data_IF_745519157876
#
_entry.id   IF_745519157876
#
_cell.length_a   1.000
_cell.length_b   1.000
_cell.length_c   1.000
_cell.angle_alpha   90.00
_cell.angle_beta   90.00
_cell.angle_gamma   90.00
#
_symmetry.space_group_name_H-M   'P 1'
#
loop_
_entity.id
_entity.type
_entity.pdbx_description
1 polymer ?
#
# COMPACT_ATOMS: atom_id res chain seq x y z
N UNK A 1 12.60 10.93 13.99
CA UNK A 1 13.92 10.70 14.00
C UNK A 1 14.08 9.34 13.28
N UNK A 2 15.61 8.88 12.47
CA UNK A 2 15.65 7.88 11.61
C UNK A 2 14.97 8.33 10.18
N UNK A 3 14.30 8.61 9.88
CA UNK A 3 13.89 8.64 8.09
C UNK A 3 15.33 8.95 7.45
N UNK A 4 14.49 8.22 6.13
CA UNK A 4 16.06 7.86 5.42
C UNK A 4 14.68 8.21 4.08
N UNK A 5 15.40 9.51 3.31
CA UNK A 5 14.76 9.82 2.01
C UNK A 5 15.78 10.00 1.18
N UNK A 6 15.57 9.20 -0.44
CA UNK A 6 16.14 9.60 -1.17
C UNK A 6 17.62 8.09 -1.67
N UNK A 7 16.92 6.98 -1.00
CA UNK A 7 17.63 6.01 -0.86
C UNK A 7 17.70 5.46 -2.13
N UNK A 8 18.48 4.40 -2.61
CA UNK A 8 18.43 3.69 -4.28
C UNK A 8 17.21 2.94 -3.79
N UNK A 9 15.95 2.43 -3.95
CA UNK A 9 15.22 1.28 -4.47
C UNK A 9 15.51 -0.34 -4.91
N UNK A 10 15.01 -1.06 -5.06
CA UNK A 10 15.43 -2.40 -5.43
C UNK A 10 14.51 -2.69 -6.42
N UNK A 11 15.89 -2.49 -7.27
CA UNK A 11 15.70 -2.83 -8.97
C UNK A 11 16.94 -3.36 -9.18
N UNK A 12 16.70 -4.95 -9.59
CA UNK A 12 17.57 -6.30 -10.01
C UNK A 12 17.24 -6.79 -10.89
N UNK A 13 17.13 -7.13 -12.24
CA UNK A 13 17.27 -8.17 -12.94
C UNK A 13 18.38 -8.71 -13.18
N UNK A 14 17.59 -10.19 -13.50
CA UNK A 14 18.40 -11.44 -13.50
C UNK A 14 19.14 -11.42 -14.83
N UNK A 15 19.91 -12.00 -15.25
CA UNK A 15 20.43 -12.02 -16.62
C UNK A 15 21.66 -13.14 -16.40
N UNK A 16 21.59 -14.52 -16.97
CA UNK A 16 22.71 -15.24 -16.73
C UNK A 16 23.15 -15.67 -14.92
N UNK A 17 21.74 -15.55 -14.69
CA UNK A 17 22.41 -16.05 -13.31
C UNK A 17 23.06 -15.00 -11.47
N UNK A 18 22.90 -14.20 -12.43
CA UNK A 18 23.59 -13.02 -11.91
C UNK A 18 22.67 -12.25 -11.53
N UNK A 19 22.32 -10.74 -10.45
CA UNK A 19 21.72 -10.10 -10.26
C UNK A 19 22.36 -8.23 -11.07
N UNK A 20 21.55 -7.81 -11.43
CA UNK A 20 22.36 -6.87 -11.82
C UNK A 20 21.88 -5.13 -11.36
N UNK A 21 22.20 -4.52 -10.72
CA UNK A 21 21.70 -3.23 -9.97
C UNK A 21 21.38 -2.20 -11.00
N UNK A 22 19.88 -1.51 -11.44
CA UNK A 22 19.41 -0.49 -12.16
C UNK A 22 20.18 0.46 -11.04
N UNK A 23 20.59 1.65 -11.44
CA UNK A 23 20.84 2.97 -10.97
C UNK A 23 19.86 3.59 -11.00
N UNK A 24 19.48 4.36 -9.71
CA UNK A 24 18.42 5.12 -9.47
C UNK A 24 18.91 6.61 -9.26
N UNK A 25 18.68 7.37 -10.60
CA UNK A 25 18.92 8.72 -10.73
C UNK A 25 18.41 9.79 -10.81
N UNK A 26 17.22 9.78 -10.39
CA UNK A 26 16.11 10.33 -10.14
C UNK A 26 15.84 10.68 -8.82
N UNK A 27 15.22 11.65 -8.16
CA UNK A 27 15.05 13.04 -7.55
C UNK A 27 13.41 11.67 -6.17
N UNK A 28 13.47 12.63 -5.14
CA UNK A 28 12.42 12.50 -4.65
C UNK A 28 12.03 13.72 -4.35
N UNK A 29 10.73 14.28 -4.67
CA UNK A 29 9.75 15.50 -4.82
C UNK A 29 8.95 15.58 -3.90
N UNK A 30 8.87 16.52 -2.35
CA UNK A 30 8.21 16.36 -1.57
C UNK A 30 7.76 18.38 -1.44
N UNK A 31 6.22 17.89 -1.30
CA UNK A 31 5.53 19.09 -1.57
C UNK A 31 5.25 19.96 0.00
N UNK A 32 4.58 20.77 -0.21
CA UNK A 32 4.15 21.87 1.21
C UNK A 32 3.33 21.35 2.37
N UNK A 33 3.44 21.32 3.38
CA UNK A 33 3.06 21.28 5.00
C UNK A 33 2.86 19.27 4.65
N UNK A 34 3.71 18.89 4.37
CA UNK A 34 4.13 17.17 4.56
C UNK A 34 4.92 16.81 6.04
N UNK A 35 3.72 15.69 6.25
CA UNK A 35 4.33 15.48 7.79
C UNK A 35 5.57 13.69 7.73
N UNK A 36 5.65 13.53 8.08
CA UNK A 36 6.76 12.10 7.99
C UNK A 36 7.12 11.45 9.38
N UNK A 37 6.86 10.73 9.53
CA UNK A 37 7.08 10.39 11.12
C UNK A 37 8.43 9.56 10.87
N UNK A 38 8.59 8.70 12.51
CA UNK A 38 10.01 8.17 12.68
C UNK A 38 10.07 7.07 11.71
N UNK A 39 11.75 6.69 11.31
CA UNK A 39 11.94 5.32 10.46
C UNK A 39 11.09 5.28 9.57
N UNK A 40 10.64 5.98 8.50
CA UNK A 40 10.20 5.53 7.17
C UNK A 40 11.54 6.19 6.37
N UNK A 41 10.87 5.18 5.20
CA UNK A 41 11.89 5.08 4.18
C UNK A 41 11.21 5.79 2.96
N UNK A 42 11.96 6.14 1.83
CA UNK A 42 11.51 6.92 0.92
C UNK A 42 12.43 7.14 -0.29
N UNK A 43 12.27 5.78 -1.06
CA UNK A 43 13.46 5.39 -2.38
C UNK A 43 12.76 6.46 -3.66
N UNK A 44 14.05 6.73 -3.92
CA UNK A 44 14.49 7.81 -5.34
C UNK A 44 14.38 6.98 -6.18
N UNK A 45 13.58 7.87 -7.43
CA UNK A 45 13.32 7.26 -8.42
C UNK A 45 14.08 6.50 -9.42
N UNK A 46 13.98 5.37 -10.15
CA UNK A 46 14.58 5.09 -11.31
C UNK A 46 14.60 5.86 -12.25
N UNK A 47 13.39 5.65 -13.38
CA UNK A 47 13.08 6.53 -14.48
C UNK A 47 12.27 7.54 -13.87
N UNK A 48 11.93 8.07 -13.13
CA UNK A 48 10.68 9.05 -13.12
C UNK A 48 10.75 9.46 -11.51
N UNK A 49 10.67 10.15 -10.77
CA UNK A 49 11.10 10.88 -9.70
C UNK A 49 9.51 10.47 -8.94
N UNK A 50 9.87 9.76 -7.44
CA UNK A 50 9.26 9.69 -6.61
C UNK A 50 9.01 10.98 -5.88
N UNK A 51 6.83 11.28 -5.99
CA UNK A 51 6.71 12.45 -5.76
C UNK A 51 5.63 12.15 -4.50
N UNK A 52 5.26 13.23 -3.83
CA UNK A 52 4.77 13.58 -2.30
C UNK A 52 3.93 14.93 -3.09
N UNK A 53 2.65 14.58 -2.88
CA UNK A 53 2.00 16.02 -3.35
C UNK A 53 1.95 17.05 -1.94
N UNK A 54 1.54 18.17 -1.68
CA UNK A 54 0.89 18.71 -0.39
C UNK A 54 -0.36 18.00 0.46
N UNK A 55 0.19 18.67 1.73
CA UNK A 55 -0.62 18.03 2.69
C UNK A 55 -0.87 16.39 3.20
N UNK A 56 0.07 15.66 2.65
CA UNK A 56 0.40 14.16 2.91
C UNK A 56 0.34 14.38 5.05
N UNK A 57 0.38 13.15 5.04
CA UNK A 57 0.80 12.95 6.60
C UNK A 57 1.09 11.26 6.83
N UNK A 58 2.43 11.21 6.56
CA UNK A 58 2.54 9.64 7.28
C UNK A 58 2.91 9.52 8.27
N UNK A 59 2.79 8.68 8.95
CA UNK A 59 2.94 7.97 10.71
C UNK A 59 4.33 7.06 10.52
N UNK A 60 4.93 6.21 11.55
CA UNK A 60 5.82 5.71 11.48
C UNK A 60 6.10 4.52 10.62
N UNK A 61 7.32 4.36 10.52
CA UNK A 61 7.94 3.29 9.62
C UNK A 61 7.58 2.98 8.45
N UNK A 62 6.29 4.24 7.94
CA UNK A 62 6.07 3.94 6.47
C UNK A 62 7.23 3.92 5.06
N UNK A 63 7.11 2.76 4.01
CA UNK A 63 8.30 2.64 3.02
C UNK A 63 7.37 3.38 2.12
N UNK A 64 7.75 4.16 0.98
CA UNK A 64 7.70 4.25 -0.32
C UNK A 64 8.89 3.98 -1.31
N UNK A 65 8.44 3.12 -1.98
CA UNK A 65 9.57 2.68 -2.60
C UNK A 65 9.46 3.51 -4.55
N UNK A 66 10.37 2.96 -5.09
CA UNK A 66 10.81 4.13 -6.13
C UNK A 66 9.85 4.20 -7.17
N UNK A 67 9.69 5.38 -8.05
CA UNK A 67 8.68 5.93 -8.68
C UNK A 67 7.06 5.90 -8.37
N UNK A 68 7.24 6.38 -6.82
CA UNK A 68 5.15 6.13 -7.02
C UNK A 68 5.02 7.79 -6.43
N UNK A 69 3.93 8.06 -7.48
CA UNK A 69 3.38 9.30 -6.97
C UNK A 69 2.35 9.00 -5.88
N UNK A 70 2.22 10.01 -5.04
CA UNK A 70 1.60 10.40 -4.14
C UNK A 70 0.50 11.38 -4.26
N UNK A 71 -0.61 11.75 -4.18
CA UNK A 71 -1.52 12.91 -4.49
C UNK A 71 -1.43 13.76 -2.86
N UNK A 72 -2.13 14.95 -3.38
CA UNK A 72 -2.69 15.64 -2.21
C UNK A 72 -3.44 15.20 -0.75
N UNK A 73 -3.13 15.23 -0.45
CA UNK A 73 -4.03 14.95 1.38
C UNK A 73 -3.59 13.87 1.62
N UNK A 74 -2.94 12.72 1.15
CA UNK A 74 -3.05 11.64 1.69
C UNK A 74 -3.09 10.74 2.98
N UNK A 75 -3.46 10.30 3.74
CA UNK A 75 -3.02 9.70 5.22
C UNK A 75 -2.71 8.65 5.29
N UNK A 76 -0.90 7.65 5.51
CA UNK A 76 -0.87 6.57 5.56
C UNK A 76 -0.13 6.44 6.91
N UNK A 77 -0.90 5.34 8.00
CA UNK A 77 -0.64 5.14 8.89
C UNK A 77 0.32 4.28 8.87
N UNK A 78 0.84 3.77 10.57
CA UNK A 78 1.90 3.17 11.02
C UNK A 78 2.35 2.14 9.77
N UNK A 79 3.47 1.81 9.06
CA UNK A 79 3.66 0.60 9.30
C UNK A 79 2.87 0.10 7.44
N UNK A 80 2.53 1.46 7.15
CA UNK A 80 2.13 0.59 5.72
C UNK A 80 3.66 0.72 4.59
N UNK A 81 3.07 0.04 3.63
CA UNK A 81 4.18 -0.25 2.13
C UNK A 81 3.51 0.00 1.25
N UNK A 82 3.91 0.83 0.25
CA UNK A 82 3.51 1.08 -1.50
C UNK A 82 4.65 0.66 -1.99
N UNK A 83 4.41 -0.49 -2.79
CA UNK A 83 5.39 -1.10 -3.98
C UNK A 83 5.53 0.19 -5.15
N UNK A 84 6.57 -0.22 -6.38
CA UNK A 84 6.97 0.90 -7.04
C UNK A 84 5.94 1.15 -7.70
N UNK A 85 6.48 2.22 -8.59
CA UNK A 85 5.46 2.49 -9.66
C UNK A 85 3.95 2.29 -9.64
N UNK A 86 3.75 2.58 -8.24
CA UNK A 86 2.48 2.99 -7.88
C UNK A 86 1.71 4.07 -8.01
N UNK A 87 0.53 4.52 -8.24
CA UNK A 87 0.04 6.05 -8.34
C UNK A 87 -0.98 6.45 -7.55
N UNK A 88 -0.69 6.74 -5.87
CA UNK A 88 -2.61 7.09 -5.13
C UNK A 88 -2.98 8.22 -5.37
N UNK A 89 -3.80 8.80 -5.77
CA UNK A 89 -4.68 9.85 -5.85
C UNK A 89 -4.82 10.49 -4.82
N UNK A 90 -5.58 11.56 -4.70
CA UNK A 90 -5.62 12.56 -3.81
C UNK A 90 -6.80 11.99 -2.96
N UNK A 91 -6.26 12.52 -1.48
CA UNK A 91 -6.98 12.34 -0.45
C UNK A 91 -7.63 10.80 0.29
N UNK A 92 -6.72 9.99 -0.28
CA UNK A 92 -6.25 8.75 0.07
C UNK A 92 -5.77 8.32 1.61
N UNK A 93 -6.94 7.31 2.00
CA UNK A 93 -6.52 6.78 3.41
C UNK A 93 -5.97 5.70 3.53
N UNK A 94 -4.70 4.98 4.04
CA UNK A 94 -4.47 4.01 4.15
C UNK A 94 -4.24 3.46 5.86
N UNK A 95 -4.65 2.92 6.17
CA UNK A 95 -4.58 2.21 7.72
C UNK A 95 -3.43 1.43 7.50
N UNK A 96 -3.00 1.29 9.02
CA UNK A 96 -1.71 0.59 9.58
C UNK A 96 -1.79 -0.86 9.53
N UNK A 97 -0.27 -1.05 8.54
CA UNK A 97 0.17 -2.41 8.02
C UNK A 97 -0.77 -3.21 7.06
N UNK A 98 -1.00 -2.22 6.26
CA UNK A 98 -1.19 -2.59 4.92
C UNK A 98 -0.25 -2.42 4.06
N UNK A 99 -0.04 -3.53 2.60
CA UNK A 99 0.46 -3.34 2.04
C UNK A 99 -0.04 -2.91 0.47
N UNK A 100 0.59 -2.22 -0.58
CA UNK A 100 -0.20 -1.70 -1.80
C UNK A 100 1.21 -2.21 -2.69
N UNK A 101 0.41 -3.31 -3.75
CA UNK A 101 1.75 -3.84 -4.76
C UNK A 101 1.89 -3.11 -5.50
N UNK A 102 2.84 -3.45 -6.44
CA UNK A 102 3.53 -2.21 -7.48
C UNK A 102 2.72 -1.64 -8.86
N UNK A 103 2.71 -1.13 -9.18
CA UNK A 103 2.61 -0.64 -11.09
C UNK A 103 1.04 -0.77 -10.95
N UNK A 104 0.40 -0.49 -9.93
CA UNK A 104 -0.82 -0.11 -9.74
C UNK A 104 -1.78 0.91 -9.16
N UNK A 105 -3.16 1.89 -9.16
CA UNK A 105 -3.48 2.86 -9.10
C UNK A 105 -4.32 3.04 -7.88
N UNK A 106 -4.55 3.94 -7.19
CA UNK A 106 -5.58 3.89 -5.68
C UNK A 106 -6.24 5.18 -6.79
N UNK A 107 -7.69 5.05 -6.47
CA UNK A 107 -8.35 5.93 -6.87
C UNK A 107 -8.82 7.13 -5.54
N UNK A 108 -8.80 8.38 -6.09
CA UNK A 108 -9.82 9.50 -5.23
C UNK A 108 -10.89 8.75 -4.37
N UNK A 109 -9.88 9.37 -3.15
CA UNK A 109 -10.77 9.22 -1.59
C UNK A 109 -10.95 7.71 -1.36
N UNK A 110 -9.98 7.07 -2.08
CA UNK A 110 -9.82 5.58 -1.52
C UNK A 110 -9.68 4.88 0.37
N UNK A 111 -10.65 4.26 0.80
CA UNK A 111 -10.03 4.22 1.91
C UNK A 111 -9.43 2.92 2.09
N UNK A 112 -8.46 2.18 2.67
CA UNK A 112 -7.69 0.65 2.31
C UNK A 112 -8.00 0.51 3.83
N UNK A 113 -8.66 -0.27 4.33
CA UNK A 113 -8.68 -0.76 6.07
C UNK A 113 -7.54 -1.23 6.61
N UNK A 114 -7.37 -1.41 7.87
CA UNK A 114 -5.90 -2.29 8.33
C UNK A 114 -5.53 -3.22 7.75
N UNK A 115 -4.35 -3.83 8.19
CA UNK A 115 -3.78 -4.91 7.72
C UNK A 115 -4.13 -5.71 5.90
N UNK A 116 -4.72 -4.87 5.17
CA UNK A 116 -5.11 -5.01 4.34
C UNK A 116 -4.06 -5.12 2.74
N UNK A 117 -4.31 -6.41 1.88
CA UNK A 117 -3.24 -6.34 0.86
C UNK A 117 -4.06 -6.05 -0.86
N UNK A 118 -3.40 -4.88 -1.50
CA UNK A 118 -4.21 -4.34 -2.58
C UNK A 118 -2.78 -4.91 -3.65
N UNK A 119 -3.72 -5.79 -4.73
CA UNK A 119 -2.66 -6.32 -5.82
C UNK A 119 -3.19 -5.84 -6.95
N UNK A 120 -4.63 -4.88 -7.44
CA UNK A 120 -4.68 -4.37 -8.51
C UNK A 120 -5.30 -3.45 -8.19
N UNK A 121 -5.15 -2.21 -9.29
CA UNK A 121 -5.83 -0.72 -8.86
C UNK A 121 -7.46 -0.96 -8.73
N UNK A 122 -7.60 0.14 -7.91
CA UNK A 122 -9.04 0.58 -7.43
C UNK A 122 -9.83 1.53 -7.65
N UNK A 123 -10.68 1.69 -8.00
CA UNK A 123 -11.76 2.71 -8.46
C UNK A 123 -11.41 3.66 -7.31
N UNK A 124 -12.15 5.01 -7.18
CA UNK A 124 -12.00 5.91 -5.54
C UNK A 124 -13.11 6.07 -5.39
N UNK A 125 -13.39 6.32 -3.78
CA UNK A 125 -14.41 7.02 -3.13
C UNK A 125 -15.24 5.50 -2.88
N UNK A 126 -14.73 4.54 -2.43
CA UNK A 126 -14.92 3.48 -1.64
C UNK A 126 -14.26 3.15 -0.72
N UNK A 127 -14.21 1.96 0.49
CA UNK A 127 -13.39 1.56 1.41
C UNK A 127 -13.19 0.04 0.97
N UNK A 128 -11.94 -0.30 0.95
CA UNK A 128 -11.42 -1.70 1.08
C UNK A 128 -11.01 -2.56 1.88
N UNK A 129 -10.92 -3.57 2.13
CA UNK A 129 -10.28 -4.63 2.62
C UNK A 129 -9.77 -6.04 2.75
N UNK A 130 -9.26 -6.42 3.47
CA UNK A 130 -8.38 -7.71 3.44
C UNK A 130 -7.18 -8.20 2.48
N UNK A 131 -7.42 -9.32 2.59
CA UNK A 131 -5.93 -10.03 1.45
C UNK A 131 -6.23 -10.77 0.81
N UNK A 132 -6.68 -10.23 -0.66
CA UNK A 132 -6.74 -9.78 -1.32
C UNK A 132 -7.79 -8.39 -0.96
N UNK A 133 -7.37 -7.44 -1.35
CA UNK A 133 -8.38 -6.39 -0.22
C UNK A 133 -9.22 -6.07 -1.92
N UNK A 134 -10.53 -5.96 -1.63
CA UNK A 134 -12.17 -6.05 -1.95
C UNK A 134 -13.25 -4.87 -1.71
N UNK A 135 -13.91 -4.43 -1.69
CA UNK A 135 -14.82 -3.59 -1.20
C UNK A 135 -15.43 -4.34 -0.22
N UNK A 136 -15.66 -3.50 0.86
CA UNK A 136 -15.88 -3.51 2.27
C UNK A 136 -17.01 -4.78 1.97
N UNK A 137 -18.37 -3.98 1.43
CA UNK A 137 -19.36 -5.04 1.86
C UNK A 137 -19.38 -6.30 1.03
N UNK A 138 -18.08 -6.39 0.27
CA UNK A 138 -18.07 -8.02 -0.69
C UNK A 138 -17.31 -8.32 0.33
N UNK A 139 -16.41 -8.09 1.37
CA UNK A 139 -15.71 -8.58 2.14
C UNK A 139 -16.66 -9.14 3.12
N UNK A 140 -17.48 -8.07 3.71
CA UNK A 140 -18.42 -8.50 4.70
C UNK A 140 -19.13 -10.20 4.41
N UNK A 141 -19.84 -9.88 3.12
CA UNK A 141 -20.71 -11.01 2.51
C UNK A 141 -20.03 -11.86 2.63
N UNK A 142 -18.83 -12.40 2.02
CA UNK A 142 -18.22 -13.47 1.93
C UNK A 142 -17.19 -13.63 3.60
N UNK A 143 -17.67 -13.37 4.31
CA UNK A 143 -17.47 -13.37 6.01
C UNK A 143 -18.07 -14.34 6.37
N UNK A 144 -19.57 -13.31 5.78
CA UNK A 144 -20.67 -14.33 6.69
C UNK A 144 -20.39 -15.82 6.46
N UNK A 145 -20.63 -15.60 4.68
CA UNK A 145 -20.77 -16.80 4.50
C UNK A 145 -19.74 -17.73 5.05
N UNK A 146 -18.27 -17.68 5.51
CA UNK A 146 -17.31 -18.51 6.05
C UNK A 146 -18.15 -19.20 7.48
N UNK A 147 -18.61 -17.82 8.11
CA UNK A 147 -18.78 -18.36 9.70
C UNK A 147 -20.20 -19.05 9.75
N UNK A 148 -21.07 -19.01 8.71
CA UNK A 148 -22.30 -19.94 8.21
C UNK A 148 -21.82 -21.36 8.19
N UNK A 149 -20.90 -21.10 7.00
CA UNK A 149 -20.02 -23.02 6.74
C UNK A 149 -19.75 -23.25 8.03
N UNK A 150 -18.51 -22.79 9.04
CA UNK A 150 -18.22 -23.61 9.87
C UNK A 150 -19.43 -24.14 11.17
N UNK A 151 -20.23 -22.75 11.35
CA UNK A 151 -21.37 -23.55 12.59
C UNK A 151 -22.33 -24.75 11.63
N UNK A 152 -22.47 -24.83 10.46
CA UNK A 152 -22.99 -25.95 9.76
C UNK A 152 -22.05 -27.08 9.80
N UNK A 153 -20.58 -27.01 9.48
CA UNK A 153 -19.91 -28.29 9.55
C UNK A 153 -19.78 -28.82 11.43
N UNK A 154 -19.71 -27.89 12.09
CA UNK A 154 -19.65 -28.65 13.70
C UNK A 154 -21.39 -28.63 14.24
N UNK A 155 -22.58 -28.61 13.53
CA UNK A 155 -23.71 -29.00 13.20
C UNK A 155 -23.79 -30.45 13.22
N UNK A 156 -23.30 -30.57 11.96
CA UNK A 156 -22.88 -32.13 11.26
C UNK A 156 -21.82 -33.17 12.13
N UNK A 157 -21.17 -32.43 12.08
CA UNK A 157 -20.01 -33.34 13.09
C UNK A 157 -20.74 -33.86 15.15
N UNK A 158 -21.49 -32.84 15.44
CA UNK A 158 -22.12 -33.58 16.62
C UNK A 158 -23.51 -34.53 16.51
N UNK A 159 -24.36 -34.36 15.34
CA UNK A 159 -25.18 -35.16 14.98
C UNK A 159 -24.92 -36.58 14.35
N UNK A 160 -23.45 -36.79 13.59
CA UNK A 160 -23.09 -38.09 13.16
C UNK A 160 -21.90 -39.02 14.48
N UNK A 161 -22.01 -38.77 15.62
CA UNK A 161 -21.38 -38.72 16.94
C UNK A 161 -22.62 -39.15 17.81
#
# INVERSE_FOLDING_TARGET
AGTIIGSDGFCYPTSGGTHHKIPHIKSVIIGNDVEIGSACTIDRGSVQDTTIADFCKFDNQVHIAHNVSIGKGCLLAGGVFVGGSTTIKDFVTIAGKSDIGPHISLGEKSVIAARSCVLKSLPGSEMYAGNPARPIKEKQKRDAIYTRFEILEKRLKKNAS
#
